data_IF_520316659480
#
_entry.id   IF_520316659480
#
_cell.length_a   1.000
_cell.length_b   1.000
_cell.length_c   1.000
_cell.angle_alpha   90.00
_cell.angle_beta   90.00
_cell.angle_gamma   90.00
#
_symmetry.space_group_name_H-M   'P 1'
#
loop_
_entity.id
_entity.type
_entity.pdbx_description
1 polymer ?
#
# COMPACT_ATOMS: atom_id res chain seq x y z
N UNK A 1 -15.86 -0.11 12.28
CA UNK A 1 -16.24 0.69 13.91
C UNK A 1 -15.38 2.21 12.79
N UNK A 2 -16.34 3.07 12.84
CA UNK A 2 -15.90 4.27 12.40
C UNK A 2 -14.33 4.81 12.55
N UNK A 3 -13.21 5.83 12.50
CA UNK A 3 -12.37 6.30 12.81
C UNK A 3 -13.02 7.84 13.24
N UNK A 4 -12.60 7.40 14.48
CA UNK A 4 -13.02 8.96 15.41
C UNK A 4 -12.33 9.74 15.60
N UNK A 5 -10.81 9.38 15.14
CA UNK A 5 -9.78 10.43 15.52
C UNK A 5 -9.52 11.58 14.43
N UNK A 6 -8.72 12.64 14.45
CA UNK A 6 -8.82 13.70 13.70
C UNK A 6 -7.66 13.45 12.43
N UNK A 7 -7.39 14.47 11.70
CA UNK A 7 -6.25 14.46 11.07
C UNK A 7 -4.63 13.71 11.24
N UNK A 8 -4.54 13.14 11.37
CA UNK A 8 -3.12 12.01 11.36
C UNK A 8 -1.86 12.59 10.58
N UNK A 9 -2.17 12.84 8.93
CA UNK A 9 -0.65 13.15 8.53
C UNK A 9 -1.03 14.97 8.49
N UNK A 10 -0.56 15.53 9.42
CA UNK A 10 -0.06 16.35 9.93
C UNK A 10 1.25 16.72 9.48
N UNK A 11 1.37 17.96 8.39
CA UNK A 11 2.92 17.92 7.40
C UNK A 11 4.00 18.79 8.58
N UNK A 12 4.65 17.89 8.43
CA UNK A 12 6.24 18.52 9.80
C UNK A 12 7.34 17.64 8.73
N UNK A 13 8.24 18.61 9.37
CA UNK A 13 9.90 18.31 8.92
C UNK A 13 10.60 17.62 9.75
N UNK A 14 9.91 16.97 10.87
CA UNK A 14 10.36 16.05 11.34
C UNK A 14 10.82 14.61 11.18
N UNK A 15 11.71 13.83 11.19
CA UNK A 15 11.46 12.04 10.78
C UNK A 15 11.68 11.42 11.64
N UNK A 16 11.16 9.97 11.74
CA UNK A 16 11.28 9.08 13.05
C UNK A 16 12.86 8.33 12.55
N UNK A 17 13.05 8.10 13.95
CA UNK A 17 14.61 7.27 13.71
C UNK A 17 14.09 5.46 13.53
N UNK A 18 14.74 5.41 12.11
CA UNK A 18 14.45 3.87 11.91
C UNK A 18 15.68 3.18 12.21
N UNK A 19 15.62 2.02 12.84
CA UNK A 19 16.11 1.12 13.53
C UNK A 19 16.96 0.78 12.56
N UNK A 20 18.10 0.72 12.75
CA UNK A 20 19.48 0.26 11.90
C UNK A 20 19.29 -0.72 11.54
N UNK A 21 19.11 -2.18 12.02
CA UNK A 21 18.67 -3.34 11.62
C UNK A 21 17.63 -3.53 10.37
N UNK A 22 16.49 -2.54 10.74
CA UNK A 22 15.68 -2.15 9.54
C UNK A 22 16.27 -2.14 8.50
N UNK A 23 16.78 -1.17 8.47
CA UNK A 23 17.56 -0.02 7.12
C UNK A 23 18.24 -1.09 6.62
N UNK A 24 19.10 -2.00 7.54
CA UNK A 24 20.16 -2.88 6.49
C UNK A 24 19.25 -4.26 6.37
N UNK A 25 17.74 -4.27 6.45
CA UNK A 25 17.45 -5.19 5.95
C UNK A 25 16.84 -4.85 4.31
N UNK A 26 15.83 -3.86 4.77
CA UNK A 26 15.83 -3.31 3.83
C UNK A 26 16.70 -3.29 2.48
N UNK A 27 18.02 -2.52 2.88
CA UNK A 27 18.72 -2.36 1.81
C UNK A 27 19.06 -3.76 0.71
N UNK A 28 19.05 -4.75 1.83
CA UNK A 28 19.19 -6.03 1.47
C UNK A 28 17.93 -6.98 0.37
N UNK A 29 17.12 -6.72 0.88
CA UNK A 29 15.78 -6.32 -0.17
C UNK A 29 16.34 -6.19 -1.43
N UNK A 30 16.11 -4.73 -1.55
CA UNK A 30 16.04 -3.82 -2.77
C UNK A 30 17.53 -4.60 -3.25
N UNK A 31 19.22 -4.61 -2.88
CA UNK A 31 19.85 -5.37 -3.80
C UNK A 31 19.48 -6.82 -4.34
N UNK A 32 18.76 -7.79 -3.38
CA UNK A 32 18.16 -9.20 -3.79
C UNK A 32 16.99 -8.64 -5.19
N UNK A 33 16.18 -7.89 -4.87
CA UNK A 33 15.48 -7.29 -5.96
C UNK A 33 16.19 -6.87 -6.98
N UNK A 34 17.31 -5.93 -7.20
CA UNK A 34 18.28 -5.59 -8.43
C UNK A 34 18.73 -6.77 -9.20
N UNK A 35 19.19 -7.61 -8.43
CA UNK A 35 19.89 -8.99 -8.68
C UNK A 35 19.20 -9.84 -9.53
N UNK A 36 17.65 -10.17 -9.19
CA UNK A 36 17.12 -10.92 -9.80
C UNK A 36 16.38 -9.89 -10.84
N UNK A 37 16.82 -8.93 -11.42
CA UNK A 37 16.26 -8.26 -12.29
C UNK A 37 14.64 -7.56 -12.21
N UNK A 38 14.28 -7.64 -10.67
CA UNK A 38 12.77 -7.07 -10.32
C UNK A 38 13.15 -5.91 -10.08
N UNK A 39 12.05 -5.22 -10.37
CA UNK A 39 11.69 -3.38 -9.71
C UNK A 39 11.27 -3.52 -8.10
N UNK A 40 11.45 -2.54 -7.61
CA UNK A 40 11.35 -2.60 -6.02
C UNK A 40 10.86 -1.26 -5.81
N UNK A 41 9.96 -1.26 -5.33
CA UNK A 41 8.78 0.06 -4.93
C UNK A 41 8.56 0.11 -3.50
N UNK A 42 8.18 0.81 -2.53
CA UNK A 42 7.90 0.96 -1.31
C UNK A 42 6.46 1.22 -1.14
N UNK A 43 5.50 0.81 -0.53
CA UNK A 43 3.97 1.27 -0.25
C UNK A 43 3.92 1.22 0.88
N UNK A 44 3.34 2.59 1.35
CA UNK A 44 2.95 3.20 3.03
C UNK A 44 1.24 2.86 2.40
N UNK A 45 0.17 1.61 2.95
CA UNK A 45 -1.13 1.84 3.00
C UNK A 45 -1.95 2.82 4.18
N UNK A 46 -3.21 3.35 3.82
CA UNK A 46 -3.67 4.14 4.71
C UNK A 46 -3.69 3.41 6.10
N UNK A 47 -2.97 4.03 7.30
CA UNK A 47 -3.26 3.47 8.78
C UNK A 47 -3.25 5.21 9.60
N UNK A 48 -4.45 5.26 9.97
CA UNK A 48 -5.08 6.48 10.68
C UNK A 48 -4.17 6.30 12.13
N UNK A 49 -3.95 5.54 12.97
CA UNK A 49 -3.85 5.40 14.62
C UNK A 49 -2.46 5.47 14.12
N UNK A 50 -1.57 4.49 13.10
CA UNK A 50 0.12 4.17 13.75
C UNK A 50 1.16 5.08 12.28
N UNK A 51 0.46 5.73 11.79
CA UNK A 51 1.19 6.44 10.75
C UNK A 51 0.79 7.49 10.87
N UNK A 52 2.24 8.56 10.22
CA UNK A 52 2.25 9.83 10.70
C UNK A 52 3.18 10.34 10.10
N UNK A 53 3.09 11.82 9.51
CA UNK A 53 3.97 12.57 8.85
C UNK A 53 5.20 12.47 8.86
N UNK A 54 5.95 11.57 10.15
CA UNK A 54 7.10 11.98 10.39
C UNK A 54 7.91 10.55 9.91
N UNK A 55 6.63 9.42 9.93
CA UNK A 55 6.79 7.89 8.98
C UNK A 55 7.15 8.20 7.60
N UNK A 56 6.21 8.72 7.08
CA UNK A 56 6.66 9.50 5.59
C UNK A 56 8.04 10.19 5.53
N UNK A 57 8.02 11.26 5.79
CA UNK A 57 9.85 11.54 6.28
C UNK A 57 10.61 10.52 6.05
N UNK A 58 10.71 9.65 7.00
CA UNK A 58 11.96 8.58 6.97
C UNK A 58 11.78 7.89 5.80
N UNK A 59 10.28 7.16 5.50
CA UNK A 59 10.40 6.43 4.41
C UNK A 59 10.86 6.78 3.21
N UNK A 60 10.76 8.34 2.91
CA UNK A 60 11.11 9.09 2.01
C UNK A 60 12.21 9.21 1.37
N UNK A 61 12.95 9.31 2.40
CA UNK A 61 14.74 9.13 3.24
C UNK A 61 15.25 8.20 3.00
N UNK A 62 14.83 7.21 2.96
CA UNK A 62 14.93 5.92 2.78
C UNK A 62 15.37 5.20 1.29
N UNK A 63 13.84 5.72 0.59
CA UNK A 63 13.43 5.96 -0.74
C UNK A 63 14.81 6.32 -1.71
N UNK A 64 14.52 7.54 -1.23
CA UNK A 64 15.60 8.36 -1.82
C UNK A 64 17.02 7.78 -1.98
N UNK A 65 17.38 7.39 -0.95
CA UNK A 65 18.91 7.09 -0.58
C UNK A 65 19.22 5.86 -0.89
N UNK A 66 18.37 4.93 -1.38
CA UNK A 66 18.25 3.52 -2.22
C UNK A 66 18.35 3.96 -3.37
N UNK A 67 17.54 4.96 -3.83
CA UNK A 67 17.04 5.21 -5.28
C UNK A 67 16.01 4.34 -5.93
N UNK A 68 14.69 4.49 -4.65
CA UNK A 68 13.66 3.62 -5.10
C UNK A 68 12.57 4.15 -5.02
N UNK A 69 11.86 3.98 -5.87
CA UNK A 69 9.98 4.70 -5.49
C UNK A 69 9.45 3.94 -4.50
N UNK A 70 8.73 5.58 -3.70
CA UNK A 70 8.14 5.60 -2.64
C UNK A 70 6.85 6.04 -2.89
N UNK A 71 5.70 5.43 -2.42
CA UNK A 71 4.31 5.65 -3.37
C UNK A 71 3.36 5.74 -1.44
N UNK A 72 3.35 6.78 -1.24
CA UNK A 72 2.51 6.94 0.08
C UNK A 72 0.87 7.25 0.04
N UNK A 73 0.44 6.15 -0.13
CA UNK A 73 -1.29 6.42 -0.01
C UNK A 73 -1.79 6.94 1.45
N UNK A 74 -1.30 7.55 2.05
CA UNK A 74 -1.68 7.86 3.62
C UNK A 74 -2.30 9.50 2.87
N UNK A 75 -1.19 10.00 2.38
CA UNK A 75 -0.95 11.29 1.32
C UNK A 75 -2.46 11.54 0.57
N UNK A 76 -2.34 10.65 -0.28
CA UNK A 76 -3.51 9.98 -1.27
C UNK A 76 -5.24 9.38 -0.90
N UNK A 77 -5.88 9.61 0.33
CA UNK A 77 -6.84 8.71 0.92
C UNK A 77 -8.13 10.01 0.18
N UNK A 78 -7.87 11.24 0.02
CA UNK A 78 -9.05 11.76 -0.93
C UNK A 78 -8.81 11.51 -2.17
N UNK A 79 -7.75 11.17 -3.11
CA UNK A 79 -7.87 10.68 -4.32
C UNK A 79 -8.56 9.08 -4.54
N UNK A 80 -7.55 8.22 -3.45
CA UNK A 80 -8.61 7.06 -3.82
C UNK A 80 -9.71 6.96 -3.27
N UNK A 81 -10.42 8.05 -2.46
CA UNK A 81 -11.65 8.13 -2.23
C UNK A 81 -12.33 7.36 -1.16
N UNK A 82 -11.33 7.31 0.15
CA UNK A 82 -11.24 6.79 1.21
C UNK A 82 -12.32 7.21 2.41
N UNK A 83 -13.41 6.52 2.36
CA UNK A 83 -14.27 7.12 3.61
C UNK A 83 -13.78 6.60 5.07
N UNK A 84 -13.67 7.38 5.97
CA UNK A 84 -12.76 6.82 7.36
C UNK A 84 -14.10 6.15 8.44
N UNK A 85 -15.81 6.81 7.49
CA UNK A 85 -16.98 6.02 8.41
C UNK A 85 -16.98 4.29 7.71
N UNK A 86 -16.65 4.66 6.79
CA UNK A 86 -17.13 3.26 5.72
C UNK A 86 -16.23 1.84 5.49
N UNK A 87 -14.89 2.61 5.46
CA UNK A 87 -13.91 1.78 4.95
C UNK A 87 -12.97 1.60 5.97
N UNK A 88 -13.16 1.39 7.41
CA UNK A 88 -12.30 1.13 8.37
C UNK A 88 -13.28 -0.36 9.14
N UNK A 89 -12.51 -1.30 9.45
CA UNK A 89 -12.56 -1.98 10.44
C UNK A 89 -12.68 -2.27 11.91
N UNK A 90 -11.93 -1.40 12.31
CA UNK A 90 -11.37 -1.42 13.84
C UNK A 90 -12.01 0.40 14.41
N UNK A 91 -12.08 0.87 13.17
CA UNK A 91 -11.99 2.19 13.62
C UNK A 91 -10.54 2.74 13.77
N UNK A 92 -9.54 2.23 13.67
CA UNK A 92 -8.06 2.85 13.94
C UNK A 92 -6.64 2.32 12.94
N UNK A 93 -7.09 1.01 11.94
CA UNK A 93 -5.53 0.47 12.52
C UNK A 93 -5.97 0.11 10.59
N UNK A 94 -6.94 -1.22 10.67
CA UNK A 94 -6.98 -1.17 9.57
C UNK A 94 -8.45 -1.24 8.32
N UNK A 95 -7.66 -1.40 7.15
CA UNK A 95 -9.17 -1.11 6.06
C UNK A 95 -9.77 -2.45 5.78
N UNK A 96 -11.36 -2.23 6.22
CA UNK A 96 -12.30 -2.99 5.64
C UNK A 96 -12.40 -3.95 4.41
N UNK A 97 -12.86 -5.28 4.06
CA UNK A 97 -12.92 -5.04 2.59
C UNK A 97 -12.76 -4.00 1.38
N UNK A 98 -14.04 -3.11 1.52
CA UNK A 98 -14.64 -1.74 1.17
C UNK A 98 -12.92 -0.70 0.87
N UNK A 99 -12.60 -0.90 1.89
CA UNK A 99 -11.25 0.22 1.77
C UNK A 99 -10.05 -0.30 1.06
N UNK A 100 -10.03 -1.49 1.58
CA UNK A 100 -8.87 -2.28 0.54
C UNK A 100 -8.84 -2.50 -0.69
N UNK A 101 -10.56 -2.87 -1.35
CA UNK A 101 -10.61 -3.05 -2.68
C UNK A 101 -10.48 -1.31 -3.43
N UNK A 102 -10.92 -0.50 -2.62
CA UNK A 102 -10.26 0.97 -2.98
C UNK A 102 -8.73 0.98 -3.45
N UNK A 103 -8.18 1.07 -2.84
CA UNK A 103 -6.49 1.31 -2.15
C UNK A 103 -6.27 -0.08 -3.47
N UNK A 104 -6.33 -1.09 -3.36
CA UNK A 104 -6.16 -2.14 -4.54
C UNK A 104 -6.10 -1.56 -6.45
N UNK A 105 -7.18 -1.04 -6.10
CA UNK A 105 -7.96 -0.87 -7.49
C UNK A 105 -6.84 0.26 -7.78
N UNK A 106 -6.77 1.40 -6.92
CA UNK A 106 -5.58 2.58 -7.26
C UNK A 106 -4.03 2.15 -7.21
N UNK A 107 -3.64 1.11 -6.60
CA UNK A 107 -2.44 0.90 -7.00
C UNK A 107 -2.51 0.19 -8.09
N UNK A 108 -3.43 -0.78 -8.48
CA UNK A 108 -3.72 -1.53 -9.31
C UNK A 108 -3.58 -0.40 -10.82
N UNK A 109 -4.09 0.32 -11.24
CA UNK A 109 -4.23 1.49 -12.05
C UNK A 109 -2.63 2.38 -12.03
N UNK A 110 -2.05 2.82 -10.85
CA UNK A 110 -0.91 2.79 -10.69
C UNK A 110 0.18 2.19 -11.52
N UNK A 111 0.18 1.17 -10.89
CA UNK A 111 1.28 0.20 -11.36
C UNK A 111 1.16 -0.10 -13.46
N UNK A 112 0.04 0.11 -13.65
CA UNK A 112 -0.55 -0.15 -14.94
C UNK A 112 -0.09 1.45 -15.79
N UNK A 113 -0.42 2.00 -15.68
CA UNK A 113 0.12 3.29 -15.90
C UNK A 113 1.76 3.63 -15.73
N UNK A 114 2.60 3.16 -14.78
CA UNK A 114 3.84 3.73 -14.59
C UNK A 114 4.62 2.19 -15.24
N UNK A 115 4.41 1.28 -14.86
CA UNK A 115 5.19 0.00 -15.16
C UNK A 115 4.98 -0.92 -16.23
N UNK A 116 5.83 -1.54 -17.07
CA UNK A 116 5.12 -2.22 -17.92
C UNK A 116 5.35 -3.87 -17.11
N UNK A 117 3.34 -3.87 -17.34
CA UNK A 117 3.16 -4.92 -17.02
C UNK A 117 2.23 -5.64 -17.93
N UNK A 118 2.62 -7.34 -18.20
CA UNK A 118 1.92 -7.77 -19.30
C UNK A 118 0.30 -8.12 -18.53
N UNK A 119 -0.69 -7.98 -19.72
CA UNK A 119 -1.88 -8.49 -19.19
C UNK A 119 -2.42 -10.08 -19.61
N UNK A 120 -2.80 -10.42 -17.89
CA UNK A 120 -2.48 -12.07 -18.30
C UNK A 120 -3.78 -12.99 -18.08
N UNK A 121 -4.90 -11.54 -18.05
CA UNK A 121 -6.50 -11.96 -17.68
C UNK A 121 -7.33 -12.78 -18.68
N UNK A 122 -6.87 -12.79 -20.02
CA UNK A 122 -7.28 -13.89 -20.73
C UNK A 122 -6.14 -14.87 -21.09
N UNK A 123 -5.20 -15.03 -20.78
CA UNK A 123 -4.23 -15.90 -20.86
C UNK A 123 -4.65 -17.09 -20.07
N UNK A 124 -4.85 -18.22 -20.58
CA UNK A 124 -5.41 -19.61 -20.18
C UNK A 124 -4.53 -20.19 -19.14
N UNK A 125 -2.68 -19.87 -19.26
CA UNK A 125 -1.93 -20.09 -18.07
C UNK A 125 -2.20 -19.92 -17.06
N UNK A 126 -3.35 -18.68 -16.90
CA UNK A 126 -3.23 -17.80 -15.25
C UNK A 126 -5.02 -18.09 -15.36
N UNK A 127 -5.37 -18.95 -16.01
CA UNK A 127 -6.98 -19.42 -15.40
C UNK A 127 -7.20 -19.40 -13.83
N UNK A 128 -6.46 -20.11 -13.11
CA UNK A 128 -6.43 -20.22 -11.53
C UNK A 128 -6.54 -18.94 -10.99
N UNK A 129 -6.23 -17.74 -11.58
CA UNK A 129 -6.22 -16.55 -11.05
C UNK A 129 -7.97 -16.16 -10.95
N UNK A 130 -8.79 -16.27 -12.09
CA UNK A 130 -10.42 -16.20 -11.93
C UNK A 130 -10.69 -16.34 -11.32
N UNK A 131 -10.37 -17.81 -11.37
CA UNK A 131 -11.11 -19.07 -10.19
C UNK A 131 -11.11 -18.69 -8.73
N UNK A 132 -10.05 -17.93 -8.26
CA UNK A 132 -9.47 -17.80 -6.85
C UNK A 132 -9.94 -16.02 -6.38
N UNK A 133 -10.34 -15.68 -7.50
CA UNK A 133 -11.06 -14.05 -7.24
C UNK A 133 -12.40 -14.69 -7.19
N UNK A 134 -12.82 -15.32 -8.24
CA UNK A 134 -14.23 -15.93 -7.98
C UNK A 134 -14.72 -16.37 -6.58
N UNK A 135 -13.86 -17.25 -6.23
CA UNK A 135 -13.74 -18.02 -4.49
C UNK A 135 -13.61 -16.72 -3.75
N UNK A 136 -12.94 -15.31 -3.47
CA UNK A 136 -12.70 -14.59 -2.67
C UNK A 136 -13.98 -13.41 -2.84
N UNK A 137 -14.98 -13.32 -4.32
CA UNK A 137 -15.70 -12.43 -3.94
C UNK A 137 -16.46 -13.33 -3.43
N UNK A 138 -17.15 -14.50 -3.70
CA UNK A 138 -17.86 -15.21 -2.61
C UNK A 138 -17.68 -15.01 -1.55
N UNK A 139 -16.64 -15.61 -1.03
CA UNK A 139 -16.12 -15.35 0.72
C UNK A 139 -16.67 -13.96 1.23
N UNK A 140 -16.01 -13.06 0.38
CA UNK A 140 -16.86 -11.50 0.53
C UNK A 140 -18.35 -11.11 0.78
N UNK A 141 -18.76 -11.68 0.25
CA UNK A 141 -20.49 -11.93 -0.03
C UNK A 141 -21.16 -12.47 0.79
N UNK A 142 -20.53 -13.25 1.94
CA UNK A 142 -21.05 -14.18 2.71
C UNK A 142 -20.87 -13.52 4.17
N UNK A 143 -19.61 -12.49 4.51
CA UNK A 143 -19.00 -11.87 5.58
C UNK A 143 -19.70 -10.85 5.50
N UNK A 144 -20.84 -10.12 4.33
CA UNK A 144 -21.24 -9.01 4.26
C UNK A 144 -22.59 -9.00 4.99
#
# INVERSE_FOLDING_TARGET
IPYAGGEYMIETMAAREVPRVERFLLGRMIQLCRKNGSQFMMVSVPSPKDYRYENHNSAQSLADKYGVEYLDLNLLTEEIGIDWNLDVLDGTEHLNVYGAEKVSDYLGAYISENYEVEDHRDDKTYSEWNQYYEDYQKEVQKNM
#
